data_IF_502004044424
#
_entry.id   IF_502004044424
#
_cell.length_a   1.000
_cell.length_b   1.000
_cell.length_c   1.000
_cell.angle_alpha   90.00
_cell.angle_beta   90.00
_cell.angle_gamma   90.00
#
_symmetry.space_group_name_H-M   'P 1'
#
loop_
_entity.id
_entity.type
_entity.pdbx_description
1 polymer ?
#
# COMPACT_ATOMS: atom_id res chain seq x y z
N UNK A 1 -53.37 49.39 -29.21
CA UNK A 1 -51.50 49.39 -29.13
C UNK A 1 -51.50 48.55 -28.06
N UNK A 2 -52.10 48.05 -27.64
CA UNK A 2 -52.12 46.52 -26.56
C UNK A 2 -51.99 45.42 -26.88
N UNK A 3 -52.45 44.83 -27.68
CA UNK A 3 -51.97 43.47 -28.54
C UNK A 3 -50.14 43.04 -27.89
N UNK A 4 -49.20 43.43 -28.42
CA UNK A 4 -48.07 43.13 -28.89
C UNK A 4 -47.43 42.98 -27.86
N UNK A 5 -47.19 43.76 -26.43
CA UNK A 5 -46.73 43.26 -25.08
C UNK A 5 -47.11 42.24 -24.05
N UNK A 6 -48.31 41.79 -24.41
CA UNK A 6 -48.86 40.60 -23.72
C UNK A 6 -48.01 39.42 -24.73
N UNK A 7 -48.01 39.37 -25.85
CA UNK A 7 -47.48 38.28 -26.88
C UNK A 7 -45.49 38.12 -26.25
N UNK A 8 -45.12 39.00 -25.86
CA UNK A 8 -43.38 38.77 -25.44
C UNK A 8 -43.39 38.33 -24.02
N UNK A 9 -43.68 38.87 -23.53
CA UNK A 9 -44.14 38.30 -21.27
C UNK A 9 -44.76 36.94 -22.07
N UNK A 10 -46.05 36.26 -22.51
CA UNK A 10 -45.70 35.11 -22.62
C UNK A 10 -44.88 34.26 -23.25
N UNK A 11 -43.81 34.37 -24.08
CA UNK A 11 -42.77 33.68 -24.76
C UNK A 11 -41.66 33.69 -23.20
N UNK A 12 -41.42 35.04 -23.37
CA UNK A 12 -40.50 34.50 -21.85
C UNK A 12 -41.01 34.22 -20.70
N UNK A 13 -42.31 33.96 -20.18
CA UNK A 13 -42.48 33.26 -19.07
C UNK A 13 -42.21 31.64 -19.36
N UNK A 14 -42.79 31.43 -21.21
CA UNK A 14 -42.54 29.95 -21.50
C UNK A 14 -41.47 29.20 -21.45
N UNK A 15 -39.95 30.28 -21.87
CA UNK A 15 -39.12 30.36 -21.85
C UNK A 15 -37.98 30.08 -20.46
N UNK A 16 -38.65 31.08 -19.34
CA UNK A 16 -38.14 30.25 -18.05
C UNK A 16 -38.58 29.04 -17.73
N UNK A 17 -39.88 29.01 -17.88
CA UNK A 17 -40.34 27.31 -17.33
C UNK A 17 -39.37 26.27 -18.36
N UNK A 18 -39.12 26.22 -19.29
CA UNK A 18 -38.48 25.34 -20.22
C UNK A 18 -37.10 25.48 -19.47
N UNK A 19 -36.72 26.41 -19.20
CA UNK A 19 -35.30 26.97 -18.21
C UNK A 19 -35.34 25.87 -17.39
N UNK A 20 -36.30 26.37 -16.34
CA UNK A 20 -36.54 25.66 -14.99
C UNK A 20 -36.65 24.06 -15.29
N UNK A 21 -37.76 23.45 -16.16
CA UNK A 21 -37.40 21.78 -16.62
C UNK A 21 -36.24 21.14 -16.83
N UNK A 22 -35.37 22.21 -17.96
CA UNK A 22 -34.89 21.46 -18.20
C UNK A 22 -33.84 21.41 -16.91
N UNK A 23 -33.26 22.22 -16.20
CA UNK A 23 -32.65 22.51 -14.82
C UNK A 23 -32.83 21.33 -13.44
N UNK A 24 -34.24 21.19 -13.73
CA UNK A 24 -34.99 20.37 -12.85
C UNK A 24 -34.66 18.43 -13.40
N UNK A 25 -34.81 18.80 -14.50
CA UNK A 25 -34.57 17.08 -15.42
C UNK A 25 -32.94 17.25 -15.24
N UNK A 26 -32.05 18.42 -15.40
CA UNK A 26 -30.55 18.05 -14.95
C UNK A 26 -29.97 17.53 -13.93
N UNK A 27 -31.13 18.28 -12.83
CA UNK A 27 -31.00 18.06 -11.47
C UNK A 27 -31.36 16.52 -11.29
N UNK A 28 -32.10 16.10 -11.70
CA UNK A 28 -32.70 14.83 -11.36
C UNK A 28 -32.08 13.32 -11.97
N UNK A 29 -31.64 13.65 -13.22
CA UNK A 29 -30.70 12.22 -13.92
C UNK A 29 -29.23 12.48 -12.97
N UNK A 30 -28.99 14.16 -13.03
CA UNK A 30 -27.61 13.34 -11.73
C UNK A 30 -27.68 12.82 -10.66
N UNK A 31 -28.73 13.58 -9.65
CA UNK A 31 -29.27 12.63 -8.81
C UNK A 31 -29.50 10.91 -9.11
N UNK A 32 -29.89 10.64 -10.13
CA UNK A 32 -30.15 8.76 -10.66
C UNK A 32 -28.67 8.37 -10.85
N UNK A 33 -27.71 9.43 -11.87
CA UNK A 33 -26.34 8.85 -11.84
C UNK A 33 -25.63 8.84 -10.45
N UNK A 34 -25.77 9.54 -9.56
CA UNK A 34 -25.07 9.47 -8.39
C UNK A 34 -25.58 8.70 -7.28
N UNK A 35 -27.23 8.01 -7.49
CA UNK A 35 -27.69 6.85 -6.93
C UNK A 35 -26.86 5.68 -7.38
N UNK A 36 -27.38 5.55 -8.62
CA UNK A 36 -26.45 4.36 -9.64
C UNK A 36 -25.20 4.15 -9.07
N UNK A 37 -24.47 5.07 -9.10
CA UNK A 37 -22.74 5.30 -8.69
C UNK A 37 -22.68 4.66 -7.25
N UNK A 38 -23.62 5.33 -6.09
CA UNK A 38 -23.24 5.03 -5.26
C UNK A 38 -23.93 3.18 -4.45
N UNK A 39 -25.34 3.22 -5.56
CA UNK A 39 -24.82 1.37 -5.15
C UNK A 39 -24.01 0.64 -6.18
N UNK A 40 -23.66 1.07 -7.25
CA UNK A 40 -22.59 0.28 -7.72
C UNK A 40 -21.36 0.00 -6.82
N UNK A 41 -20.73 1.31 -6.07
CA UNK A 41 -19.69 1.42 -5.83
C UNK A 41 -19.51 0.87 -4.00
N UNK A 42 -20.92 0.77 -4.09
CA UNK A 42 -21.61 -0.15 -2.13
C UNK A 42 -21.11 -1.59 -2.84
N UNK A 43 -22.23 -2.12 -3.79
CA UNK A 43 -21.78 -3.62 -4.48
C UNK A 43 -20.58 -3.82 -4.44
N UNK A 44 -19.10 -3.30 -5.54
CA UNK A 44 -18.04 -3.62 -5.49
C UNK A 44 -17.30 -3.88 -4.14
N UNK A 45 -17.73 -3.13 -3.04
CA UNK A 45 -16.92 -2.84 -1.22
C UNK A 45 -17.32 -4.22 -0.92
N UNK A 46 -18.31 -5.11 -1.32
CA UNK A 46 -18.28 -6.26 -1.18
C UNK A 46 -17.34 -7.35 -1.13
N UNK A 47 -16.74 -6.71 -2.37
CA UNK A 47 -15.70 -7.80 -2.82
C UNK A 47 -14.22 -7.44 -2.98
N UNK A 48 -14.17 -6.03 -3.87
CA UNK A 48 -12.85 -5.28 -3.63
C UNK A 48 -12.40 -4.82 -2.31
N UNK A 49 -11.31 -4.06 -2.39
CA UNK A 49 -10.28 -3.25 -1.35
C UNK A 49 -10.13 -4.24 0.01
N UNK A 50 -10.31 -3.86 1.13
CA UNK A 50 -10.27 -4.50 2.25
C UNK A 50 -11.49 -5.66 2.56
N UNK A 51 -12.36 -5.78 2.08
CA UNK A 51 -13.71 -6.20 2.11
C UNK A 51 -14.23 -5.97 3.41
N UNK A 52 -13.91 -5.11 3.85
CA UNK A 52 -14.44 -4.41 5.27
C UNK A 52 -16.14 -4.81 5.69
N UNK A 53 -17.03 -4.69 5.10
CA UNK A 53 -18.20 -4.89 5.42
C UNK A 53 -18.48 -6.35 5.78
N UNK A 54 -17.54 -7.48 4.93
CA UNK A 54 -17.58 -8.66 5.25
C UNK A 54 -16.68 -8.91 6.43
N UNK A 55 -15.44 -8.35 6.34
CA UNK A 55 -14.58 -8.07 7.95
C UNK A 55 -15.37 -7.87 9.14
N UNK A 56 -16.33 -7.33 9.13
CA UNK A 56 -17.19 -6.85 10.15
C UNK A 56 -18.33 -7.83 10.59
N UNK A 57 -18.99 -8.25 9.52
CA UNK A 57 -19.76 -9.62 9.28
C UNK A 57 -18.72 -10.78 10.05
N UNK A 58 -17.69 -11.50 9.85
CA UNK A 58 -16.94 -12.24 10.11
C UNK A 58 -16.63 -11.89 11.96
N UNK A 59 -16.83 -11.32 11.99
CA UNK A 59 -16.59 -10.72 14.01
C UNK A 59 -17.13 -11.70 14.71
N UNK A 60 -18.57 -11.85 14.28
CA UNK A 60 -19.77 -12.50 15.18
C UNK A 60 -19.98 -13.80 14.68
N UNK A 61 -19.03 -14.64 14.02
CA UNK A 61 -18.92 -16.00 13.77
C UNK A 61 -18.22 -17.10 14.13
N UNK A 62 -18.26 -18.20 14.14
CA UNK A 62 -17.58 -19.23 15.11
C UNK A 62 -16.17 -18.96 14.80
N UNK A 63 -14.83 -18.89 15.35
CA UNK A 63 -13.68 -19.06 15.47
C UNK A 63 -12.93 -19.78 14.29
N UNK A 64 -13.36 -20.77 14.06
CA UNK A 64 -12.80 -21.67 13.05
C UNK A 64 -12.80 -21.09 11.63
N UNK A 65 -14.40 -20.21 11.42
CA UNK A 65 -14.26 -19.23 10.27
C UNK A 65 -13.34 -18.53 10.51
N UNK A 66 -13.26 -17.54 11.65
CA UNK A 66 -12.05 -16.48 11.75
C UNK A 66 -10.84 -16.59 11.59
N UNK A 67 -10.42 -17.98 12.04
CA UNK A 67 -9.20 -18.29 11.52
C UNK A 67 -9.30 -18.53 9.41
N UNK A 68 -10.05 -19.03 8.98
CA UNK A 68 -9.89 -19.22 7.75
C UNK A 68 -9.70 -17.93 7.41
N UNK A 69 -10.77 -17.48 7.38
CA UNK A 69 -10.70 -15.65 6.69
C UNK A 69 -9.02 -15.50 6.77
N UNK A 70 -8.68 -15.25 7.93
CA UNK A 70 -7.70 -14.93 8.95
C UNK A 70 -6.07 -15.41 7.87
N UNK A 71 -6.41 -16.59 7.65
CA UNK A 71 -5.66 -17.33 6.66
C UNK A 71 -5.51 -17.02 5.24
N UNK A 72 -6.66 -16.70 4.79
CA UNK A 72 -7.25 -16.36 3.56
C UNK A 72 -6.54 -15.21 3.18
N UNK A 73 -6.86 -14.35 4.13
CA UNK A 73 -5.82 -12.45 4.07
C UNK A 73 -4.32 -12.56 3.97
N UNK A 74 -4.19 -13.76 4.75
CA UNK A 74 -2.43 -13.76 5.80
C UNK A 74 -1.93 -14.23 3.98
N UNK A 75 -2.59 -15.56 3.05
CA UNK A 75 -2.13 -15.56 1.99
C UNK A 75 -1.58 -14.34 0.71
N UNK A 76 -3.24 -13.52 1.07
CA UNK A 76 -3.12 -12.73 0.39
C UNK A 76 -2.35 -11.65 0.61
N UNK A 77 -1.94 -11.06 2.07
CA UNK A 77 -0.82 -9.82 2.20
C UNK A 77 0.45 -10.05 2.11
N UNK A 78 0.94 -11.31 1.38
CA UNK A 78 2.24 -11.34 0.99
C UNK A 78 2.55 -10.31 -0.18
N UNK A 79 1.20 -9.68 -0.77
CA UNK A 79 1.20 -8.68 -1.73
C UNK A 79 0.63 -7.66 -1.03
N UNK A 80 0.88 -7.15 0.27
CA UNK A 80 -0.34 -6.36 0.63
C UNK A 80 -1.60 -6.11 0.40
N UNK A 81 -2.64 -7.16 -0.24
CA UNK A 81 -3.90 -7.29 -0.04
C UNK A 81 -4.19 -7.94 0.85
N UNK A 82 -5.44 -7.22 1.87
CA UNK A 82 -6.20 -7.41 3.18
C UNK A 82 -7.58 -8.34 2.43
N UNK A 83 -7.72 -8.93 1.98
CA UNK A 83 -9.02 -9.62 0.69
C UNK A 83 -8.83 -10.64 1.15
N UNK A 84 -9.79 -11.66 1.96
CA UNK A 84 -10.00 -13.29 1.64
C UNK A 84 -10.12 -13.74 -0.25
N UNK A 85 -11.04 -13.14 -0.33
CA UNK A 85 -11.25 -13.39 -2.01
C UNK A 85 -10.31 -13.36 -2.64
N UNK A 86 -8.82 -12.73 -2.79
CA UNK A 86 -7.77 -12.39 -3.16
C UNK A 86 -7.42 -13.60 -2.55
N UNK A 87 -7.24 -13.74 -1.35
CA UNK A 87 -6.54 -14.75 -0.79
C UNK A 87 -6.88 -15.96 -1.40
N UNK A 88 -8.00 -16.65 -1.87
CA UNK A 88 -8.89 -17.86 -1.96
C UNK A 88 -8.29 -17.86 -3.04
N UNK A 89 -8.45 -17.17 -3.94
CA UNK A 89 -7.62 -17.14 -5.29
C UNK A 89 -6.52 -17.20 -5.42
N UNK A 90 -5.81 -16.75 -4.85
CA UNK A 90 -4.20 -17.08 -4.50
C UNK A 90 -4.21 -18.68 -4.17
N UNK A 91 -4.46 -19.34 -3.55
CA UNK A 91 -4.58 -20.46 -2.86
C UNK A 91 -5.12 -21.72 -4.04
N UNK A 92 -5.92 -21.23 -5.22
CA UNK A 92 -6.44 -22.06 -6.55
C UNK A 92 -5.22 -21.88 -7.00
N UNK A 93 -3.90 -20.75 -7.25
CA UNK A 93 -3.62 -20.71 -7.90
C UNK A 93 -1.80 -21.20 -7.84
N UNK A 94 -2.03 -21.36 -6.37
CA UNK A 94 -0.97 -22.51 -5.49
C UNK A 94 -1.06 -24.18 -5.76
N UNK A 95 -2.26 -24.15 -5.75
CA UNK A 95 -2.98 -25.80 -5.95
C UNK A 95 -2.58 -26.21 -7.29
N UNK A 96 -2.81 -24.87 -8.61
CA UNK A 96 -2.12 -25.05 -9.78
C UNK A 96 -0.71 -25.47 -10.41
N UNK A 97 -0.45 -24.61 -9.81
CA UNK A 97 1.53 -24.48 -9.06
C UNK A 97 1.91 -25.86 -8.67
N UNK A 98 1.51 -26.27 -7.64
CA UNK A 98 1.78 -27.48 -6.66
C UNK A 98 1.28 -27.77 -5.60
N UNK A 99 0.59 -28.72 -5.23
CA UNK A 99 -0.32 -29.04 -4.27
C UNK A 99 0.41 -29.48 -2.92
N UNK A 100 1.46 -29.52 -3.21
CA UNK A 100 2.17 -30.43 -1.64
C UNK A 100 3.38 -28.81 -1.36
N UNK A 101 3.49 -27.92 -2.31
CA UNK A 101 3.88 -26.19 -1.74
C UNK A 101 2.09 -25.35 -1.50
N UNK A 102 1.23 -25.72 -2.24
CA UNK A 102 0.24 -25.21 -1.31
C UNK A 102 -0.63 -25.53 -0.32
N UNK A 103 0.25 -26.81 0.01
CA UNK A 103 -0.47 -27.29 1.36
C UNK A 103 0.72 -26.89 2.73
N UNK A 104 1.87 -27.07 2.03
CA UNK A 104 2.88 -25.73 2.96
C UNK A 104 3.11 -24.68 2.90
N UNK A 105 2.29 -23.99 1.87
CA UNK A 105 2.25 -22.50 2.56
C UNK A 105 0.67 -22.31 3.28
N UNK A 106 -0.19 -23.71 3.41
CA UNK A 106 -1.34 -23.21 4.41
C UNK A 106 -0.82 -23.80 5.63
N UNK A 107 -0.30 -24.89 6.19
CA UNK A 107 0.20 -25.17 7.08
C UNK A 107 1.45 -23.96 7.63
N UNK A 108 1.86 -23.34 7.10
CA UNK A 108 3.14 -22.31 7.65
C UNK A 108 1.87 -20.67 7.86
N UNK A 109 1.03 -20.49 6.90
CA UNK A 109 0.10 -19.67 7.36
C UNK A 109 -0.86 -19.45 8.15
N UNK A 110 -1.31 -21.15 8.68
CA UNK A 110 -1.99 -21.52 10.10
C UNK A 110 -1.36 -21.57 11.11
N UNK A 111 0.17 -22.02 11.57
CA UNK A 111 0.43 -22.16 12.33
C UNK A 111 0.93 -20.73 12.94
N UNK A 112 1.53 -19.86 11.96
CA UNK A 112 2.04 -18.23 12.38
C UNK A 112 1.22 -18.10 12.77
N UNK A 113 -0.41 -18.10 12.19
CA UNK A 113 -1.50 -17.37 12.84
C UNK A 113 -1.89 -18.03 14.48
N UNK A 114 -1.69 -19.49 14.67
CA UNK A 114 -2.39 -20.04 15.97
C UNK A 114 -1.12 -19.49 16.40
N UNK A 115 -0.08 -19.20 16.40
CA UNK A 115 1.25 -18.61 17.20
C UNK A 115 0.85 -17.32 17.54
N UNK A 116 0.15 -16.73 17.00
CA UNK A 116 0.12 -15.31 16.87
C UNK A 116 -0.70 -15.25 17.58
N UNK A 117 -2.14 -15.86 18.14
CA UNK A 117 -3.18 -16.12 18.81
C UNK A 117 -2.45 -16.27 20.02
N UNK A 118 -1.28 -17.58 20.93
CA UNK A 118 -0.67 -18.27 21.34
C UNK A 118 -0.38 -16.72 22.38
N UNK A 119 0.97 -15.95 21.64
CA UNK A 119 1.80 -14.78 21.68
C UNK A 119 0.70 -13.35 22.07
N UNK A 120 -0.92 -13.89 22.09
CA UNK A 120 -1.75 -12.77 22.44
C UNK A 120 -1.44 -11.36 21.83
N UNK A 121 -0.86 -11.38 20.29
CA UNK A 121 -0.53 -10.56 19.22
C UNK A 121 -1.99 -9.32 18.54
N UNK A 122 -1.87 -8.62 18.51
CA UNK A 122 -2.86 -7.58 18.32
C UNK A 122 -4.18 -7.85 17.61
N UNK A 123 -5.12 -8.24 18.22
CA UNK A 123 -6.17 -8.75 17.08
C UNK A 123 -6.63 -8.40 15.99
N UNK A 124 -6.44 -6.94 15.67
CA UNK A 124 -6.92 -6.18 14.33
C UNK A 124 -5.63 -6.91 13.09
N UNK A 125 -4.54 -6.69 13.76
CA UNK A 125 -3.68 -7.48 12.85
C UNK A 125 -3.76 -8.93 12.36
N UNK A 126 -3.75 -9.52 13.19
CA UNK A 126 -4.34 -10.71 12.80
C UNK A 126 -5.59 -11.29 12.16
N UNK A 127 -6.06 -10.51 12.37
CA UNK A 127 -7.45 -10.41 11.15
C UNK A 127 -7.32 -9.58 9.99
N UNK A 128 -6.74 -8.81 10.31
CA UNK A 128 -5.93 -8.65 8.96
C UNK A 128 -4.59 -9.38 8.16
N UNK A 129 -4.89 -10.27 8.76
CA UNK A 129 -3.57 -11.39 8.03
C UNK A 129 -2.09 -11.12 8.01
N UNK A 130 -1.75 -10.07 9.27
CA UNK A 130 -0.37 -9.56 9.27
C UNK A 130 0.96 -10.92 9.46
N UNK A 131 -0.03 -11.63 10.60
CA UNK A 131 0.91 -12.38 11.44
C UNK A 131 0.89 -13.35 10.16
N UNK A 132 0.37 -14.00 9.23
CA UNK A 132 0.07 -15.11 8.20
C UNK A 132 0.98 -14.88 7.16
N UNK A 133 0.99 -13.41 6.34
CA UNK A 133 2.36 -13.82 5.21
C UNK A 133 3.51 -14.30 5.27
N UNK A 134 4.32 -14.26 6.56
CA UNK A 134 5.19 -14.53 6.47
C UNK A 134 5.42 -16.00 6.34
N UNK A 135 4.52 -16.90 7.36
CA UNK A 135 4.19 -18.09 7.67
C UNK A 135 4.30 -18.42 6.13
N UNK A 136 3.73 -17.99 5.25
CA UNK A 136 2.54 -18.85 3.89
C UNK A 136 4.08 -18.64 3.63
N UNK A 137 4.67 -18.44 2.71
CA UNK A 137 6.25 -17.81 2.46
C UNK A 137 7.05 -18.87 3.08
N UNK A 138 6.96 -18.86 4.19
CA UNK A 138 8.03 -19.57 4.81
C UNK A 138 7.98 -21.51 4.58
N UNK A 139 6.55 -21.75 5.04
CA UNK A 139 6.11 -23.06 4.37
C UNK A 139 6.26 -23.11 2.66
N UNK A 140 5.89 -22.55 1.64
CA UNK A 140 6.22 -22.49 0.13
C UNK A 140 7.69 -23.00 0.27
N UNK A 141 8.59 -21.91 0.73
CA UNK A 141 9.62 -21.87 0.17
C UNK A 141 10.57 -22.91 1.00
N UNK A 142 9.79 -23.33 1.84
CA UNK A 142 11.11 -24.54 2.76
C UNK A 142 10.80 -25.63 1.65
N UNK A 143 9.48 -26.06 0.96
CA UNK A 143 9.28 -26.81 0.15
C UNK A 143 9.62 -26.83 -1.77
N UNK A 144 9.87 -25.54 -1.35
CA UNK A 144 10.87 -25.28 -3.22
C UNK A 144 11.83 -25.72 -2.92
N UNK A 145 12.66 -25.21 -1.85
CA UNK A 145 14.03 -25.41 -1.59
C UNK A 145 14.25 -26.56 -1.21
N UNK A 146 13.60 -27.92 -0.48
CA UNK A 146 13.75 -29.17 -0.37
C UNK A 146 14.02 -29.90 -1.60
N UNK A 147 15.51 -30.79 -1.50
CA UNK A 147 16.07 -32.15 -2.26
C UNK A 147 15.27 -32.84 -1.72
N UNK A 148 14.42 -33.19 -1.08
CA UNK A 148 13.81 -34.16 -0.45
C UNK A 148 12.49 -34.73 -1.50
N UNK A 149 12.06 -33.86 -1.73
CA UNK A 149 11.12 -33.62 -3.18
C UNK A 149 9.44 -33.35 -2.57
N UNK A 150 8.28 -33.60 -3.44
CA UNK A 150 7.22 -33.66 -2.77
C UNK A 150 6.89 -34.72 -2.12
N UNK A 151 5.68 -34.16 -1.20
CA UNK A 151 4.87 -34.88 -0.41
C UNK A 151 6.29 -35.53 0.75
N UNK A 152 7.40 -35.13 1.03
CA UNK A 152 8.06 -35.48 2.49
C UNK A 152 7.67 -35.02 3.53
N UNK A 153 6.71 -35.90 3.95
CA UNK A 153 5.74 -35.39 5.44
C UNK A 153 6.78 -34.93 6.55
N UNK A 154 8.20 -35.61 6.42
CA UNK A 154 8.94 -34.79 7.86
C UNK A 154 9.09 -33.22 7.49
N UNK A 155 8.96 -32.62 6.71
CA UNK A 155 8.92 -31.25 6.16
C UNK A 155 8.28 -30.61 7.28
N UNK A 156 7.00 -31.24 7.06
CA UNK A 156 5.99 -30.40 8.12
C UNK A 156 6.52 -30.12 9.33
N UNK A 157 7.33 -30.75 10.17
CA UNK A 157 8.31 -31.02 11.79
C UNK A 157 9.11 -29.07 11.29
N UNK A 158 9.38 -29.29 10.45
CA UNK A 158 10.76 -27.87 10.38
C UNK A 158 9.70 -27.10 9.97
N UNK A 159 8.77 -26.78 8.84
CA UNK A 159 7.60 -25.86 8.45
C UNK A 159 6.96 -25.00 9.90
N UNK A 160 6.34 -25.85 10.35
CA UNK A 160 5.70 -25.54 12.01
C UNK A 160 6.14 -25.07 12.57
N UNK A 161 7.34 -25.21 13.04
CA UNK A 161 8.07 -24.76 13.91
C UNK A 161 8.56 -23.47 13.36
N UNK A 162 9.70 -23.16 12.25
CA UNK A 162 9.89 -21.87 11.53
C UNK A 162 8.63 -20.95 11.44
N UNK A 163 7.04 -21.63 11.00
CA UNK A 163 6.19 -20.46 10.44
C UNK A 163 5.70 -20.22 12.46
N UNK A 164 5.82 -21.08 13.23
CA UNK A 164 5.33 -20.64 14.54
C UNK A 164 6.16 -19.61 15.14
N UNK A 165 7.49 -19.44 14.55
CA UNK A 165 8.52 -18.66 15.04
C UNK A 165 8.25 -16.86 14.40
N UNK A 166 7.58 -16.79 13.07
CA UNK A 166 6.98 -15.81 12.52
C UNK A 166 6.64 -14.43 13.25
N UNK A 167 5.22 -14.82 13.54
CA UNK A 167 5.44 -13.73 14.94
C UNK A 167 5.88 -13.27 16.03
N UNK A 168 7.04 -13.94 16.24
CA UNK A 168 8.12 -13.65 17.41
C UNK A 168 9.48 -12.66 16.56
N UNK A 169 9.54 -12.96 15.61
CA UNK A 169 10.34 -12.01 14.74
C UNK A 169 9.46 -10.52 14.54
N UNK A 170 7.94 -11.05 13.96
CA UNK A 170 7.59 -10.02 13.46
C UNK A 170 7.12 -8.85 14.42
N UNK A 171 7.12 -9.14 15.39
CA UNK A 171 6.76 -8.28 17.05
C UNK A 171 8.04 -7.99 17.10
N UNK A 172 9.37 -8.30 17.04
CA UNK A 172 10.93 -8.11 18.05
C UNK A 172 11.43 -6.54 16.64
N UNK A 173 11.21 -6.94 15.34
CA UNK A 173 11.44 -6.01 14.29
C UNK A 173 10.31 -4.97 14.05
N UNK A 174 8.80 -5.16 14.23
CA UNK A 174 7.69 -3.84 14.37
C UNK A 174 8.43 -3.06 15.60
N UNK A 175 8.98 -3.75 16.97
CA UNK A 175 9.29 -2.75 18.10
C UNK A 175 10.30 -2.04 17.38
N UNK A 176 11.41 -2.04 16.54
CA UNK A 176 11.86 -1.33 16.06
C UNK A 176 11.85 -0.43 15.11
N UNK A 177 11.20 -1.07 13.87
CA UNK A 177 10.68 0.10 12.84
C UNK A 177 9.58 0.53 13.41
N UNK A 178 8.68 0.57 14.38
CA UNK A 178 7.47 1.47 14.48
C UNK A 178 8.13 2.73 15.05
N UNK A 179 9.62 2.76 15.47
CA UNK A 179 10.43 4.08 15.58
C UNK A 179 10.27 5.38 14.62
N UNK A 180 10.29 4.46 13.26
CA UNK A 180 10.35 5.47 11.99
C UNK A 180 8.38 5.16 11.24
N UNK A 181 7.89 4.84 11.87
CA UNK A 181 6.57 4.26 11.06
C UNK A 181 6.62 3.63 9.77
N UNK A 182 7.35 2.45 10.14
CA UNK A 182 8.15 1.79 8.83
C UNK A 182 7.45 -0.02 9.01
N UNK A 183 6.93 -0.29 7.99
CA UNK A 183 6.23 -1.50 8.43
C UNK A 183 7.60 -2.54 8.18
N UNK A 184 7.54 -4.24 8.47
CA UNK A 184 8.47 -5.00 8.35
C UNK A 184 8.93 -5.54 7.51
N UNK A 185 7.57 -5.90 6.59
CA UNK A 185 7.47 -6.42 5.08
C UNK A 185 7.54 -8.28 5.41
N UNK A 186 8.52 -8.72 4.23
CA UNK A 186 8.89 -10.29 4.35
C UNK A 186 10.27 -10.80 5.16
N UNK A 187 10.53 -9.80 5.88
CA UNK A 187 11.39 -10.24 6.50
C UNK A 187 11.81 -11.04 7.52
N UNK A 188 10.92 -11.36 8.63
CA UNK A 188 10.28 -12.28 8.77
C UNK A 188 10.81 -14.04 8.22
N UNK A 189 10.09 -13.73 7.38
CA UNK A 189 10.30 -14.87 6.15
C UNK A 189 11.63 -14.76 5.51
N UNK A 190 12.59 -14.32 5.31
CA UNK A 190 13.66 -14.14 4.67
C UNK A 190 14.70 -14.62 5.85
N UNK A 191 14.48 -13.97 7.11
CA UNK A 191 15.52 -14.87 8.13
C UNK A 191 15.03 -16.12 8.74
N UNK A 192 14.08 -16.66 8.62
CA UNK A 192 13.65 -18.04 8.84
C UNK A 192 14.11 -18.87 7.90
N UNK A 193 13.78 -18.44 6.35
CA UNK A 193 14.06 -19.58 5.17
C UNK A 193 15.70 -19.51 5.53
N UNK A 194 16.41 -18.61 5.43
CA UNK A 194 17.47 -18.83 5.54
C UNK A 194 18.37 -19.09 6.51
N UNK A 195 17.68 -19.02 7.77
CA UNK A 195 17.60 -19.63 8.79
C UNK A 195 18.11 -21.22 8.53
N UNK A 196 16.39 -21.51 8.47
CA UNK A 196 16.86 -23.03 8.17
C UNK A 196 17.54 -23.54 7.16
N UNK A 197 18.13 -23.00 5.86
CA UNK A 197 18.50 -23.73 5.14
C UNK A 197 20.14 -23.60 5.06
N UNK A 198 20.57 -23.08 5.97
CA UNK A 198 21.86 -22.76 6.62
C UNK A 198 22.13 -23.88 7.87
N UNK A 199 21.10 -24.15 8.77
CA UNK A 199 21.02 -24.82 9.52
C UNK A 199 21.35 -26.25 9.22
N UNK A 200 20.27 -26.62 7.79
CA UNK A 200 20.07 -27.29 7.45
C UNK A 200 21.29 -28.13 5.66
N UNK A 201 21.50 -27.25 5.56
CA UNK A 201 22.16 -27.39 4.15
C UNK A 201 22.31 -28.51 3.27
N UNK A 202 22.80 -28.68 1.88
CA UNK A 202 22.50 -29.23 1.19
C UNK A 202 22.84 -30.62 1.57
N UNK A 203 23.85 -31.13 2.36
CA UNK A 203 24.46 -32.69 3.12
C UNK A 203 23.28 -33.12 4.49
N UNK A 204 22.63 -32.47 4.40
CA UNK A 204 21.48 -33.00 5.51
C UNK A 204 20.74 -34.60 5.42
N UNK A 205 21.03 -35.20 6.18
CA UNK A 205 20.71 -36.06 6.13
C UNK A 205 18.81 -36.42 6.20
N UNK A 206 18.23 -35.24 7.32
CA UNK A 206 17.02 -35.62 7.04
C UNK A 206 15.85 -34.37 6.37
N UNK A 207 16.85 -33.12 6.00
CA UNK A 207 16.34 -32.20 5.28
C UNK A 207 17.03 -31.44 4.65
N UNK A 208 17.51 -32.51 3.52
CA UNK A 208 18.89 -31.42 2.87
C UNK A 208 17.84 -30.77 1.49
N UNK A 209 18.74 -29.66 1.71
CA UNK A 209 18.18 -28.36 0.43
C UNK A 209 18.96 -28.60 -0.64
N UNK A 210 18.15 -27.96 -1.41
CA UNK A 210 19.20 -28.01 -3.03
C UNK A 210 19.90 -27.20 -2.98
N UNK A 211 20.77 -27.36 -4.24
CA UNK A 211 22.27 -27.56 -4.21
C UNK A 211 22.77 -25.85 -4.90
N UNK A 212 22.79 -24.50 -4.21
CA UNK A 212 22.48 -23.17 -4.67
C UNK A 212 24.63 -23.26 -4.73
N UNK A 213 25.14 -22.36 -5.76
CA UNK A 213 26.68 -22.30 -6.39
C UNK A 213 26.77 -20.83 -6.74
N UNK A 214 27.67 -20.05 -5.79
CA UNK A 214 28.04 -18.69 -6.99
C UNK A 214 28.46 -19.16 -8.82
N UNK A 215 28.03 -18.18 -9.24
CA UNK A 215 28.11 -17.99 -10.95
C UNK A 215 30.09 -18.37 -10.76
N UNK A 216 31.04 -18.79 -11.61
CA UNK A 216 32.18 -19.47 -11.70
C UNK A 216 32.70 -19.09 -13.01
N UNK A 217 31.56 -19.15 -14.14
CA UNK A 217 32.08 -18.67 -15.73
C UNK A 217 31.04 -17.84 -16.05
N UNK A 218 31.18 -17.29 -17.13
CA UNK A 218 30.58 -16.08 -18.25
C UNK A 218 29.48 -17.04 -18.41
N UNK A 219 27.77 -16.78 -18.38
CA UNK A 219 27.45 -16.62 -19.30
C UNK A 219 27.29 -17.02 -20.77
N UNK A 220 27.30 -17.44 -21.64
CA UNK A 220 27.48 -17.62 -23.13
C UNK A 220 25.52 -17.36 -23.40
N UNK A 221 25.82 -16.03 -23.66
CA UNK A 221 24.65 -15.40 -24.25
C UNK A 221 24.40 -15.48 -26.01
N UNK A 222 23.65 -15.87 -26.67
CA UNK A 222 23.23 -15.91 -27.59
C UNK A 222 22.65 -14.58 -28.10
N UNK A 223 22.53 -13.43 -28.56
CA UNK A 223 21.43 -12.66 -28.47
C UNK A 223 20.27 -12.89 -29.73
N UNK A 224 20.75 -13.37 -30.61
CA UNK A 224 19.78 -14.17 -31.48
C UNK A 224 18.90 -14.71 -31.13
N UNK A 225 18.61 -15.63 -30.19
CA UNK A 225 18.25 -16.90 -29.56
C UNK A 225 17.17 -16.14 -28.27
N UNK A 226 16.85 -14.89 -28.31
CA UNK A 226 16.17 -14.18 -27.55
C UNK A 226 14.45 -14.38 -28.12
N UNK A 227 13.65 -15.23 -27.04
CA UNK A 227 12.83 -15.20 -27.42
C UNK A 227 11.48 -14.57 -26.58
N UNK A 228 11.00 -13.69 -27.93
CA UNK A 228 10.03 -12.36 -27.04
C UNK A 228 9.06 -12.88 -26.36
N UNK A 229 8.35 -13.88 -26.70
CA UNK A 229 7.04 -14.71 -26.72
C UNK A 229 7.40 -15.17 -24.74
N UNK A 230 9.04 -16.10 -24.41
CA UNK A 230 9.00 -16.22 -22.94
C UNK A 230 9.45 -14.83 -22.44
N UNK A 231 9.94 -14.17 -23.17
CA UNK A 231 10.12 -12.89 -22.33
C UNK A 231 8.52 -11.69 -21.88
N UNK A 232 7.82 -11.93 -23.04
CA UNK A 232 6.24 -11.45 -22.26
C UNK A 232 5.86 -12.18 -21.65
N UNK A 233 5.49 -13.52 -21.26
CA UNK A 233 5.63 -14.81 -20.77
C UNK A 233 5.95 -14.48 -18.60
N UNK A 234 7.48 -13.86 -18.77
CA UNK A 234 8.26 -13.75 -17.56
C UNK A 234 7.41 -12.95 -17.03
N UNK A 235 6.70 -11.71 -17.14
CA UNK A 235 5.82 -10.76 -16.57
C UNK A 235 4.91 -11.62 -15.87
N UNK A 236 3.51 -12.44 -15.84
CA UNK A 236 2.82 -13.39 -14.90
C UNK A 236 4.06 -14.06 -14.23
N UNK A 237 5.03 -15.29 -14.58
CA UNK A 237 5.90 -15.75 -14.28
C UNK A 237 6.55 -14.76 -12.82
N UNK A 238 7.11 -13.74 -13.27
CA UNK A 238 7.85 -12.58 -12.31
C UNK A 238 6.85 -12.45 -10.83
N UNK A 239 5.51 -12.07 -11.52
CA UNK A 239 4.74 -11.97 -10.58
C UNK A 239 4.32 -13.12 -9.65
N UNK A 240 4.22 -14.70 -10.04
CA UNK A 240 3.82 -15.95 -9.65
C UNK A 240 5.59 -16.64 -8.83
N UNK A 241 6.84 -15.84 -8.77
CA UNK A 241 7.50 -16.14 -8.22
C UNK A 241 7.67 -15.53 -6.72
N UNK A 242 7.19 -14.57 -6.83
CA UNK A 242 6.57 -13.44 -5.48
C UNK A 242 5.89 -14.85 -4.12
N UNK A 243 5.54 -15.98 -4.49
CA UNK A 243 5.40 -17.01 -3.74
C UNK A 243 6.18 -18.53 -4.31
N UNK A 244 7.13 -18.08 -5.31
CA UNK A 244 8.23 -19.25 -5.60
C UNK A 244 7.47 -20.09 -6.60
N UNK A 245 6.76 -19.44 -7.39
CA UNK A 245 5.59 -20.43 -8.70
C UNK A 245 6.18 -20.03 -9.91
N UNK A 246 6.69 -20.69 -10.76
CA UNK A 246 7.14 -20.78 -12.33
C UNK A 246 6.16 -20.26 -13.65
N UNK A 247 5.01 -21.36 -13.18
CA UNK A 247 3.78 -21.54 -13.78
C UNK A 247 2.93 -20.08 -14.29
N UNK A 248 3.10 -19.70 -15.78
CA UNK A 248 2.85 -18.35 -15.50
C UNK A 248 1.27 -17.86 -15.68
N UNK A 249 0.62 -19.72 -15.77
CA UNK A 249 -0.90 -18.88 -15.13
C UNK A 249 -1.11 -19.06 -13.95
N UNK A 250 -0.50 -19.79 -13.05
CA UNK A 250 -0.84 -19.17 -11.34
C UNK A 250 -0.41 -17.90 -11.51
N UNK A 251 0.43 -17.25 -12.26
CA UNK A 251 0.84 -15.89 -12.10
C UNK A 251 0.04 -15.07 -12.66
N UNK A 252 -0.80 -15.00 -13.49
CA UNK A 252 -1.85 -14.96 -14.21
C UNK A 252 -3.66 -14.79 -12.94
N UNK A 253 -3.43 -15.90 -12.47
CA UNK A 253 -4.81 -15.97 -11.32
C UNK A 253 -4.26 -15.18 -10.18
N UNK A 254 -2.83 -14.53 -10.01
CA UNK A 254 -2.81 -13.96 -8.64
C UNK A 254 -3.09 -12.50 -9.35
N UNK A 255 -2.39 -11.99 -10.63
CA UNK A 255 -2.70 -10.93 -11.51
C UNK A 255 -4.44 -10.31 -11.29
N UNK A 256 -5.61 -11.72 -11.06
CA UNK A 256 -6.74 -11.49 -11.20
C UNK A 256 -7.09 -11.07 -9.57
N UNK A 257 -6.10 -11.92 -8.76
CA UNK A 257 -6.38 -11.54 -7.27
C UNK A 257 -6.44 -10.37 -7.18
N UNK A 258 -5.21 -9.80 -7.25
CA UNK A 258 -4.52 -8.33 -6.98
C UNK A 258 -6.24 -7.34 -7.72
N UNK A 259 -6.01 -7.63 -8.95
CA UNK A 259 -7.28 -6.77 -9.87
C UNK A 259 -8.55 -6.25 -9.28
N UNK A 260 -9.29 -7.76 -8.53
CA UNK A 260 -10.15 -8.04 -7.76
C UNK A 260 -9.94 -6.94 -6.18
N UNK A 261 -9.06 -7.17 -6.01
CA UNK A 261 -8.89 -6.02 -4.79
C UNK A 261 -8.37 -4.62 -4.90
N UNK A 262 -7.59 -4.09 -5.93
CA UNK A 262 -6.87 -2.90 -6.04
C UNK A 262 -6.58 -2.88 -8.01
N UNK A 263 -7.40 -2.86 -8.33
CA UNK A 263 -6.90 -2.70 -10.23
C UNK A 263 -5.28 -1.55 -9.77
N UNK A 264 -4.92 -0.49 -9.23
CA UNK A 264 -4.01 0.11 -9.28
C UNK A 264 -2.64 -0.72 -8.65
N UNK A 265 -2.77 -1.65 -7.32
CA UNK A 265 -1.89 -2.45 -7.06
C UNK A 265 -1.55 -3.62 -8.30
N UNK A 266 -2.30 -4.43 -8.82
CA UNK A 266 -2.42 -5.05 -10.08
C UNK A 266 -1.49 -4.31 -11.15
N UNK A 267 -1.76 -3.09 -11.35
CA UNK A 267 -0.98 -2.23 -12.10
C UNK A 267 0.59 -2.60 -11.81
N UNK A 268 1.32 -2.06 -10.60
CA UNK A 268 2.06 -1.68 -10.33
C UNK A 268 2.58 -3.20 -10.64
N UNK A 269 2.16 -4.18 -9.63
CA UNK A 269 2.27 -5.59 -10.18
C UNK A 269 3.02 -5.86 -11.31
N UNK A 270 2.70 -5.43 -12.27
CA UNK A 270 3.08 -6.03 -13.62
C UNK A 270 3.94 -4.74 -14.42
N UNK A 271 3.78 -3.93 -13.70
CA UNK A 271 4.85 -2.61 -13.99
C UNK A 271 5.92 -2.83 -13.82
N UNK A 272 6.14 -3.58 -11.88
CA UNK A 272 7.12 -4.13 -11.71
C UNK A 272 7.89 -5.31 -11.91
N UNK A 273 7.47 -6.34 -12.55
CA UNK A 273 7.85 -7.34 -13.18
C UNK A 273 8.70 -7.46 -14.51
N UNK A 274 7.83 -6.06 -15.27
CA UNK A 274 8.35 -5.64 -16.56
C UNK A 274 9.95 -4.88 -16.77
N UNK A 275 9.62 -4.31 -15.38
CA UNK A 275 11.48 -3.30 -14.87
C UNK A 275 11.92 -4.92 -14.83
N UNK A 276 11.85 -5.76 -13.76
CA UNK A 276 12.65 -6.29 -13.31
C UNK A 276 13.12 -7.12 -14.74
N UNK A 277 12.41 -7.40 -15.57
CA UNK A 277 12.29 -8.08 -16.75
C UNK A 277 13.43 -7.28 -17.84
N UNK A 278 13.38 -5.93 -17.89
CA UNK A 278 13.96 -4.99 -18.76
C UNK A 278 15.29 -4.78 -18.15
N UNK A 279 15.27 -5.21 -16.89
CA UNK A 279 16.58 -4.63 -15.99
C UNK A 279 17.67 -6.03 -16.06
N UNK A 280 17.28 -7.12 -15.86
CA UNK A 280 17.85 -8.57 -16.61
C UNK A 280 18.00 -8.23 -17.65
N UNK A 281 17.83 -7.66 -18.83
CA UNK A 281 18.16 -7.62 -20.14
C UNK A 281 19.37 -6.54 -20.47
N UNK A 282 19.16 -5.07 -19.80
CA UNK A 282 20.06 -4.39 -19.54
C UNK A 282 21.48 -4.83 -18.70
N UNK A 283 21.62 -6.00 -17.64
CA UNK A 283 22.67 -6.23 -16.88
C UNK A 283 23.22 -8.43 -18.01
N UNK A 284 23.03 -8.00 -19.02
CA UNK A 284 22.57 -9.33 -19.66
C UNK A 284 22.72 -10.43 -18.75
N UNK A 285 21.51 -10.91 -17.86
CA UNK A 285 21.48 -11.66 -17.55
C UNK A 285 21.33 -12.85 -18.22
N UNK A 286 21.34 -14.36 -17.94
CA UNK A 286 21.19 -15.35 -19.10
C UNK A 286 19.30 -15.52 -19.15
N UNK A 287 19.08 -15.59 -20.41
CA UNK A 287 17.95 -15.39 -20.75
C UNK A 287 16.70 -16.55 -19.57
N UNK A 288 16.80 -17.98 -19.63
CA UNK A 288 16.21 -18.56 -18.93
C UNK A 288 16.27 -17.72 -17.25
N UNK A 289 17.35 -16.77 -16.35
CA UNK A 289 16.67 -16.45 -15.47
C UNK A 289 15.86 -15.24 -15.42
N UNK A 290 15.32 -14.89 -16.13
CA UNK A 290 14.44 -13.85 -17.08
C UNK A 290 13.46 -14.80 -17.21
N UNK A 291 12.99 -15.74 -18.10
CA UNK A 291 12.04 -16.19 -18.32
C UNK A 291 11.75 -16.86 -17.29
N UNK A 292 12.48 -17.19 -16.12
CA UNK A 292 11.59 -18.01 -14.77
C UNK A 292 11.49 -16.91 -14.22
N UNK A 293 11.26 -15.88 -14.24
CA UNK A 293 10.92 -14.66 -13.73
C UNK A 293 11.49 -14.07 -12.27
N UNK A 294 12.79 -14.91 -12.44
CA UNK A 294 13.65 -14.23 -11.12
C UNK A 294 14.05 -12.99 -10.73
N UNK A 295 14.11 -12.29 -12.21
CA UNK A 295 13.97 -10.84 -12.27
C UNK A 295 12.70 -10.42 -11.73
N UNK A 296 11.86 -10.79 -11.92
CA UNK A 296 10.52 -9.69 -11.43
C UNK A 296 9.88 -9.85 -10.51
N UNK A 297 10.01 -10.60 -9.51
CA UNK A 297 9.45 -11.03 -8.41
C UNK A 297 9.91 -9.76 -7.02
N UNK A 298 11.04 -9.60 -6.75
CA UNK A 298 11.38 -8.62 -5.82
C UNK A 298 11.03 -7.04 -6.40
N UNK A 299 10.96 -7.20 -7.52
CA UNK A 299 10.88 -5.79 -8.78
C UNK A 299 9.34 -5.33 -8.27
N UNK A 300 8.21 -6.41 -8.41
CA UNK A 300 6.56 -6.54 -7.95
C UNK A 300 6.16 -5.73 -6.74
N UNK A 301 6.99 -6.70 -5.76
CA UNK A 301 6.93 -5.91 -4.37
C UNK A 301 7.74 -4.68 -4.05
N UNK A 302 8.80 -4.40 -4.83
CA UNK A 302 8.71 -2.68 -4.43
C UNK A 302 8.20 -1.75 -5.06
N UNK A 303 8.00 -1.93 -6.34
CA UNK A 303 6.94 -1.41 -7.31
C UNK A 303 5.27 -1.24 -6.98
N UNK A 304 4.78 -1.93 -5.87
CA UNK A 304 3.86 -2.44 -5.19
C UNK A 304 3.42 -1.35 -3.97
N UNK A 305 4.97 -1.97 -2.83
CA UNK A 305 4.92 -1.01 -1.97
C UNK A 305 4.84 0.58 -2.30
N UNK A 306 5.65 0.84 -3.28
CA UNK A 306 5.88 2.41 -3.62
C UNK A 306 5.21 2.83 -4.14
N UNK A 307 4.21 2.36 -4.73
CA UNK A 307 3.02 2.46 -6.01
C UNK A 307 1.54 2.93 -5.42
N UNK A 308 1.19 3.91 -4.08
CA UNK A 308 0.17 4.08 -4.09
C UNK A 308 -0.23 3.23 -2.23
N UNK A 309 0.70 1.92 -2.07
CA UNK A 309 0.74 1.30 -0.99
C UNK A 309 1.23 2.00 0.23
N UNK A 310 2.39 2.59 0.50
CA UNK A 310 3.16 3.41 1.76
C UNK A 310 3.22 4.78 0.98
N UNK A 311 2.94 5.04 -0.35
CA UNK A 311 3.18 6.67 -0.22
C UNK A 311 1.65 6.98 -1.05
N UNK A 312 0.99 8.09 -1.12
CA UNK A 312 -0.30 8.37 -1.66
C UNK A 312 0.16 8.32 -3.23
N UNK A 313 -0.66 7.39 -4.24
CA UNK A 313 -0.36 7.78 -5.72
C UNK A 313 -0.53 9.04 -6.42
N UNK A 314 1.00 9.77 -6.68
CA UNK A 314 1.24 11.13 -7.28
C UNK A 314 1.72 10.30 -8.32
N UNK A 315 1.58 10.98 -9.78
CA UNK A 315 2.82 11.09 -10.98
C UNK A 315 4.15 10.83 -10.48
N UNK A 316 4.45 11.80 -9.37
CA UNK A 316 6.01 11.75 -9.24
C UNK A 316 6.36 10.07 -7.89
N UNK A 317 5.29 10.03 -7.57
CA UNK A 317 5.01 8.70 -6.48
C UNK A 317 5.04 7.61 -7.33
N UNK A 318 4.45 7.68 -8.65
CA UNK A 318 4.40 6.72 -9.98
C UNK A 318 6.00 6.52 -10.77
N UNK A 319 6.47 7.49 -10.72
CA UNK A 319 7.97 7.41 -11.39
C UNK A 319 8.86 6.83 -9.96
N UNK A 320 8.76 7.13 -8.99
CA UNK A 320 9.50 6.62 -7.25
C UNK A 320 9.44 5.45 -7.62
N UNK A 321 8.17 4.53 -7.50
CA UNK A 321 7.90 3.50 -7.84
C UNK A 321 9.03 2.95 -9.13
N UNK A 322 9.20 3.23 -10.35
CA UNK A 322 9.62 2.60 -11.22
C UNK A 322 11.00 2.51 -10.82
N UNK A 323 11.75 3.76 -10.03
CA UNK A 323 13.06 3.99 -10.00
C UNK A 323 13.56 2.84 -8.28
N UNK A 324 12.35 2.75 -7.90
CA UNK A 324 12.80 1.88 -6.42
C UNK A 324 12.47 0.43 -7.21
N UNK A 325 11.78 0.20 -8.27
CA UNK A 325 11.78 -1.68 -9.02
C UNK A 325 13.50 -2.26 -9.76
N UNK A 326 13.49 -0.53 -10.41
CA UNK A 326 14.92 -0.58 -10.81
C UNK A 326 15.98 -0.94 -10.07
N UNK A 327 16.22 -0.34 -9.02
CA UNK A 327 17.36 -0.37 -8.00
C UNK A 327 17.03 -1.61 -7.05
N UNK A 328 15.52 -2.35 -7.16
CA UNK A 328 15.57 -3.49 -6.44
C UNK A 328 16.18 -4.85 -7.40
N UNK A 329 15.91 -4.64 -8.83
CA UNK A 329 16.41 -5.27 -9.80
C UNK A 329 18.07 -5.68 -9.44
N UNK A 330 18.83 -4.59 -9.24
CA UNK A 330 20.39 -4.11 -9.28
C UNK A 330 20.12 -4.98 -7.57
N UNK A 331 20.21 -4.38 -6.39
CA UNK A 331 19.88 -5.25 -5.55
C UNK A 331 20.28 -6.27 -5.34
N UNK A 332 19.02 -7.21 -6.21
CA UNK A 332 18.20 -8.51 -6.55
C UNK A 332 19.52 -9.26 -6.88
N UNK A 333 20.29 -9.05 -8.01
CA UNK A 333 21.61 -9.80 -8.55
C UNK A 333 22.42 -9.63 -7.86
N UNK A 334 22.87 -8.33 -6.83
CA UNK A 334 23.94 -8.31 -6.13
C UNK A 334 23.75 -9.20 -4.99
N UNK A 335 22.75 -9.25 -4.07
CA UNK A 335 22.24 -10.55 -3.29
C UNK A 335 22.44 -11.52 -3.23
N UNK A 336 21.91 -11.65 -4.47
CA UNK A 336 21.71 -13.06 -5.19
C UNK A 336 23.22 -13.88 -5.58
N UNK A 337 24.25 -12.90 -5.72
CA UNK A 337 25.83 -13.59 -5.82
C UNK A 337 26.54 -13.69 -4.59
N UNK A 338 26.01 -12.69 -3.74
CA UNK A 338 26.31 -13.24 -2.41
C UNK A 338 26.05 -13.92 -1.42
N UNK A 339 24.76 -14.07 -1.58
CA UNK A 339 24.30 -15.39 -0.94
C UNK A 339 24.42 -16.52 -1.43
N UNK A 340 25.01 -16.59 -2.61
CA UNK A 340 25.40 -17.75 -3.47
C UNK A 340 26.42 -18.20 -2.71
N UNK A 341 27.23 -17.36 -2.23
CA UNK A 341 28.50 -17.97 -1.72
C UNK A 341 28.39 -18.80 0.09
N UNK A 342 26.89 -18.95 0.25
CA UNK A 342 26.68 -19.43 1.68
C UNK A 342 26.02 -20.47 1.17
N UNK A 343 25.61 -20.58 -0.24
CA UNK A 343 24.42 -21.92 -0.65
C UNK A 343 23.03 -21.12 -0.40
N UNK A 344 22.87 -19.63 -0.27
CA UNK A 344 21.38 -19.43 -0.18
C UNK A 344 21.11 -18.74 -1.27
N UNK A 345 19.59 -18.65 -1.33
CA UNK A 345 18.75 -17.96 -2.14
C UNK A 345 19.18 -16.36 -1.32
N UNK A 346 18.70 -15.57 -2.27
CA UNK A 346 18.32 -14.28 -2.28
C UNK A 346 16.81 -13.58 -1.49
N UNK A 347 15.97 -15.12 -2.16
CA UNK A 347 14.39 -14.70 -1.77
C UNK A 347 14.33 -12.95 -2.04
N UNK A 348 13.30 -12.49 -0.76
CA UNK A 348 12.90 -11.13 -1.08
C UNK A 348 13.26 -10.03 0.30
N UNK A 349 14.89 -10.99 0.92
CA UNK A 349 16.11 -9.45 1.08
C UNK A 349 16.02 -8.25 -0.14
N UNK A 350 16.02 -8.42 -1.34
CA UNK A 350 16.06 -7.15 -2.33
C UNK A 350 14.75 -6.64 -1.78
N UNK A 351 13.59 -6.98 -2.19
CA UNK A 351 12.75 -5.96 -1.98
C UNK A 351 12.43 -5.04 -1.02
N UNK A 352 12.92 -6.05 0.30
CA UNK A 352 12.74 -5.37 2.18
C UNK A 352 13.92 -4.37 1.69
N UNK A 353 15.24 -4.93 1.39
CA UNK A 353 15.93 -3.34 1.55
C UNK A 353 15.47 -2.04 1.34
N UNK A 354 15.31 -2.55 -0.58
CA UNK A 354 14.54 -1.28 -1.10
C UNK A 354 13.95 -0.74 -0.76
N UNK A 355 12.81 -1.12 -0.69
CA UNK A 355 11.58 -0.80 0.21
C UNK A 355 11.59 0.16 1.26
N UNK A 356 12.63 -0.28 2.26
CA UNK A 356 12.97 0.30 3.33
C UNK A 356 13.85 2.03 3.35
N UNK A 357 14.49 1.56 2.33
CA UNK A 357 15.35 2.58 1.98
C UNK A 357 14.47 3.41 1.13
N UNK A 358 13.56 3.17 0.52
CA UNK A 358 12.63 4.36 -0.23
C UNK A 358 11.86 4.63 0.77
N UNK A 359 11.49 4.08 1.66
CA UNK A 359 10.42 5.00 2.91
C UNK A 359 11.31 5.62 4.06
N UNK A 360 12.31 5.77 3.74
CA UNK A 360 13.54 6.25 4.79
C UNK A 360 13.74 7.85 4.12
N UNK A 361 13.10 8.03 2.42
CA UNK A 361 14.20 9.14 2.15
C UNK A 361 13.03 10.45 2.51
N UNK A 362 13.98 11.47 3.03
CA UNK A 362 13.10 12.56 3.09
C UNK A 362 13.00 13.55 1.72
N UNK A 363 12.43 14.52 1.32
CA UNK A 363 12.43 15.40 0.72
C UNK A 363 11.29 16.11 0.91
N UNK A 364 11.86 18.02 0.39
CA UNK A 364 11.23 18.83 0.61
C UNK A 364 10.00 19.12 0.10
N UNK A 365 9.68 18.44 -1.01
CA UNK A 365 8.75 17.96 -2.08
C UNK A 365 7.50 17.55 -1.60
N UNK A 366 6.26 18.63 -1.29
CA UNK A 366 4.63 18.17 -0.71
C UNK A 366 4.28 17.21 -1.72
N UNK A 367 4.63 16.59 -2.91
CA UNK A 367 4.06 15.75 -3.78
C UNK A 367 4.46 14.39 -3.49
N UNK A 368 5.23 14.05 -3.01
CA UNK A 368 5.70 12.61 -1.92
C UNK A 368 5.61 12.43 -0.99
N UNK A 369 4.20 11.85 -0.61
CA UNK A 369 3.53 11.72 0.78
C UNK A 369 3.61 10.79 1.34
N UNK A 370 4.67 10.32 2.21
CA UNK A 370 4.54 8.90 2.95
C UNK A 370 3.43 8.82 3.96
N UNK A 371 2.55 7.84 3.96
CA UNK A 371 1.41 7.68 4.41
C UNK A 371 1.38 7.20 5.56
N UNK A 372 0.89 7.63 6.67
CA UNK A 372 0.88 7.06 8.32
C UNK A 372 0.88 5.71 8.21
N UNK A 373 1.51 4.74 8.77
CA UNK A 373 1.12 3.43 8.94
C UNK A 373 -0.20 2.58 9.05
N UNK A 374 -0.61 3.47 10.23
CA UNK A 374 -2.12 3.27 11.08
C UNK A 374 -3.42 3.30 9.75
N UNK A 375 -2.84 4.19 8.76
CA UNK A 375 -3.79 5.11 7.71
C UNK A 375 -4.05 3.72 6.36
N UNK A 376 -2.87 3.33 6.21
CA UNK A 376 -2.44 2.42 5.04
C UNK A 376 -3.49 1.45 4.92
N UNK A 377 -4.01 1.25 3.56
CA UNK A 377 -4.77 0.24 3.37
C UNK A 377 -5.02 -0.13 1.92
N UNK A 378 -5.43 0.26 1.16
CA UNK A 378 -5.10 -0.16 -0.41
C UNK A 378 -4.94 1.29 -1.50
N UNK A 379 -4.28 1.43 -2.22
CA UNK A 379 -3.93 2.78 -2.68
C UNK A 379 -4.90 3.63 -3.14
N UNK A 380 -5.87 3.00 -3.83
CA UNK A 380 -7.29 3.84 -3.84
C UNK A 380 -7.82 4.88 -2.93
N UNK A 381 -7.82 3.81 -1.67
CA UNK A 381 -8.46 4.51 -0.51
C UNK A 381 -7.24 5.55 0.38
N UNK A 382 -6.17 4.80 0.36
CA UNK A 382 -4.78 5.79 0.30
C UNK A 382 -5.10 7.42 -0.38
N UNK A 383 -5.03 7.22 -1.48
CA UNK A 383 -5.32 8.50 -2.35
C UNK A 383 -6.46 9.21 -1.80
N UNK A 384 -7.60 8.25 -1.78
CA UNK A 384 -9.03 9.27 -0.88
C UNK A 384 -8.14 10.36 0.13
N UNK A 385 -7.70 9.04 1.36
CA UNK A 385 -7.56 9.85 2.40
C UNK A 385 -6.08 10.68 2.05
N UNK A 386 -5.29 11.07 1.66
CA UNK A 386 -4.29 11.82 0.84
C UNK A 386 -5.25 13.42 0.70
N UNK A 387 -6.04 13.55 -0.47
CA UNK A 387 -6.55 14.26 -1.29
C UNK A 387 -7.46 14.93 0.38
N UNK A 388 -8.44 14.29 1.32
CA UNK A 388 -9.25 14.82 2.54
C UNK A 388 -8.02 15.34 3.20
N UNK A 389 -7.17 14.86 3.67
CA UNK A 389 -6.03 16.00 4.19
C UNK A 389 -5.14 17.41 3.87
N UNK A 390 -5.38 17.26 2.32
CA UNK A 390 -4.92 18.21 1.37
C UNK A 390 -6.11 19.41 1.84
N UNK A 391 -7.34 18.94 1.54
CA UNK A 391 -8.72 19.46 1.41
C UNK A 391 -8.37 20.74 2.92
N UNK A 392 -8.56 19.46 3.94
CA UNK A 392 -8.06 20.14 5.69
C UNK A 392 -7.43 20.81 5.45
N UNK A 393 -6.35 20.59 5.09
CA UNK A 393 -4.81 21.64 5.22
C UNK A 393 -4.93 22.81 4.22
N UNK A 394 -5.67 22.88 3.51
CA UNK A 394 -6.19 24.50 2.84
C UNK A 394 -6.86 24.93 3.42
N UNK A 395 -8.22 24.67 3.78
CA UNK A 395 -9.36 25.43 4.45
C UNK A 395 -8.72 25.33 5.95
N UNK A 396 -7.77 25.43 6.47
CA UNK A 396 -7.04 25.41 7.96
C UNK A 396 -6.71 26.81 7.40
N UNK A 397 -5.42 26.75 6.65
CA UNK A 397 -4.70 28.00 5.99
C UNK A 397 -5.63 29.28 5.15
N UNK A 398 -6.61 28.84 4.65
CA UNK A 398 -7.51 29.94 4.91
C UNK A 398 -8.28 30.65 5.75
N UNK A 399 -8.69 29.57 6.51
CA UNK A 399 -9.29 29.81 8.09
C UNK A 399 -8.28 30.85 9.04
N UNK A 400 -6.93 30.46 9.06
CA UNK A 400 -5.75 31.42 9.71
C UNK A 400 -5.29 32.78 8.81
N UNK A 401 -5.13 32.74 7.78
CA UNK A 401 -5.33 33.81 6.98
C UNK A 401 -6.30 34.74 6.82
N UNK A 402 -7.44 34.46 7.07
CA UNK A 402 -8.47 35.28 7.28
C UNK A 402 -8.87 35.85 8.74
N UNK A 403 -8.19 34.78 10.14
CA UNK A 403 -8.00 35.24 11.36
C UNK A 403 -6.87 36.64 11.05
N UNK A 404 -6.24 36.39 10.36
CA UNK A 404 -4.99 37.77 10.81
C UNK A 404 -5.11 38.55 9.87
N UNK A 405 -5.97 38.21 8.85
CA UNK A 405 -6.75 39.90 8.38
C UNK A 405 -7.92 40.81 9.20
N UNK A 406 -8.53 40.15 9.86
CA UNK A 406 -9.35 40.29 11.05
C UNK A 406 -8.72 40.77 11.72
N UNK A 407 -7.50 40.21 12.49
CA UNK A 407 -6.99 41.38 13.50
C UNK A 407 -6.03 42.03 13.17
N UNK A 408 -5.81 42.29 11.72
CA UNK A 408 -4.87 43.66 10.91
C UNK A 408 -5.78 44.80 10.93
N UNK A 409 -7.06 44.42 10.58
CA UNK A 409 -7.92 45.05 10.60
C UNK A 409 -8.63 45.68 12.07
N UNK A 410 -8.07 45.11 12.91
CA UNK A 410 -9.04 45.86 14.11
C UNK A 410 -7.89 46.19 14.96
N UNK A 411 -6.48 46.01 14.25
CA UNK A 411 -5.14 46.88 15.05
C UNK A 411 -5.67 48.25 14.16
N UNK A 412 -5.43 48.50 12.78
CA UNK A 412 -5.91 49.27 12.30
C UNK A 412 -6.90 50.28 12.42
N UNK A 413 -7.82 49.40 13.12
CA UNK A 413 -9.38 50.42 13.50
C UNK A 413 -8.74 50.42 15.19
N UNK A 414 -8.32 50.27 16.17
CA UNK A 414 -7.88 50.79 17.29
C UNK A 414 -6.62 51.77 16.92
N UNK A 415 -5.75 51.73 16.23
CA UNK A 415 -4.57 52.90 15.94
C UNK A 415 -6.00 53.84 15.37
N UNK A 416 -6.40 54.07 14.43
CA UNK A 416 -7.09 55.20 13.80
C UNK A 416 -8.13 55.67 15.11
N UNK A 417 -8.74 54.92 16.19
CA UNK A 417 -9.77 55.35 17.10
C UNK A 417 -8.82 55.98 18.07
N UNK A 418 -7.00 55.74 18.41
CA UNK A 418 -6.30 56.41 19.09
C UNK A 418 -5.96 57.71 18.09
N UNK A 419 -5.46 57.77 17.29
CA UNK A 419 -5.64 58.80 16.22
C UNK A 419 -6.33 59.88 16.13
N UNK A 420 -7.56 59.36 16.37
CA UNK A 420 -8.75 60.62 16.59
C UNK A 420 -8.94 61.37 17.88
N UNK A 421 -8.75 60.21 18.80
CA UNK A 421 -8.55 60.49 20.56
C UNK A 421 -7.64 61.47 20.37
N UNK A 422 -6.45 61.39 19.95
CA UNK A 422 -5.20 62.70 20.14
C UNK A 422 -5.46 63.76 19.66
N UNK A 423 -6.34 63.50 18.28
CA UNK A 423 -6.74 64.86 17.63
C UNK A 423 -7.65 65.67 18.09
N UNK A 424 -8.54 64.59 19.14
CA UNK A 424 -9.89 65.46 20.05
C UNK A 424 -9.25 65.63 20.91
N UNK A 425 -8.30 65.61 21.72
CA UNK A 425 -7.07 66.35 22.78
C UNK A 425 -6.43 67.40 22.58
N UNK A 426 -5.83 67.64 21.38
CA UNK A 426 -5.28 68.50 20.42
C UNK A 426 -6.12 70.05 20.34
N UNK A 427 -7.59 69.41 20.64
CA UNK A 427 -8.79 70.86 20.48
C UNK A 427 -8.92 70.88 21.48
N UNK A 428 -9.01 70.31 22.71
CA UNK A 428 -9.45 70.88 23.73
C UNK A 428 -8.19 71.64 24.73
N UNK A 429 -7.24 71.60 24.43
CA UNK A 429 -6.12 72.60 25.26
C UNK A 429 -5.96 73.92 24.49
N UNK A 430 -7.17 74.37 23.30
CA UNK A 430 -7.27 75.93 23.28
C UNK A 430 -8.43 76.47 23.70
N UNK A 431 -9.02 76.32 24.62
CA UNK A 431 -9.68 77.02 25.42
C UNK A 431 -9.27 78.03 26.00
N UNK A 432 -8.92 79.37 26.22
CA UNK A 432 -8.66 80.24 27.38
C UNK A 432 -9.07 79.94 28.56
N UNK A 433 -8.71 79.50 29.88
CA UNK A 433 -9.69 79.57 30.54
C UNK A 433 -8.84 80.63 31.51
N UNK A 434 -9.53 81.51 31.67
CA UNK A 434 -10.25 83.08 32.84
C UNK A 434 -11.08 82.36 33.91
N UNK A 435 -11.00 82.61 35.03
CA UNK A 435 -11.76 82.75 36.40
C UNK A 435 -11.93 81.27 37.09
N UNK A 436 -10.94 81.25 37.95
CA UNK A 436 -11.03 81.30 39.34
C UNK A 436 -12.28 80.17 39.65
N UNK A 437 -11.48 79.38 40.98
CA UNK A 437 -11.99 78.76 42.40
C UNK A 437 -13.63 79.11 42.57
N UNK A 438 -14.25 78.41 43.27
CA UNK A 438 -14.30 77.86 44.72
C UNK A 438 -14.84 76.49 44.78
N UNK A 439 -14.59 76.30 46.22
CA UNK A 439 -15.36 75.35 47.35
C UNK A 439 -15.05 73.92 47.35
N UNK A 440 -15.14 73.34 48.19
CA UNK A 440 -15.06 72.60 49.22
C UNK A 440 -15.93 70.93 48.92
N UNK A 441 -14.74 70.17 49.70
CA UNK A 441 -14.19 69.28 50.40
C UNK A 441 -16.12 67.86 50.75
N UNK A 442 -14.94 66.96 50.97
CA UNK A 442 -15.97 65.55 51.81
C UNK A 442 -17.12 64.62 51.10
N UNK A 443 -17.15 63.46 51.02
CA UNK A 443 -16.99 62.43 52.41
C UNK A 443 -16.50 61.24 51.52
N UNK A 444 -15.98 60.20 52.71
CA UNK A 444 -15.27 59.08 52.79
C UNK A 444 -15.12 58.44 51.63
#
# INVERSE_FOLDING_TARGET
ELQPLMAETVQQTAALKKSQQNEQQHSQAEWSKAQIKAKLTRFVSYFSGDMAPFGKWMKGKFILLQILDWVLRGAAQVMFVNNPLSGLIIFAGLILQNRWWALNGFVGTLFATISALILRQNRGAIAAGLYGYNGILVGLLMAVFSNAGDWYWWLLLPNIFMSMACPILSSALASINSRWDLPIFTLPFNILVCLHMVATGHYNLHFPQVLIQPRTSFPNITWSELDYALLFRSIPVGIGQVYGCDNPWTGGIFIVALFISSPVTCAHAVIGSAVGMVSGLALAAPFQSIYFGLWGYNCVLACIAIGGMFYALTWQVHLLSIVCAFFCAYLGSAIANVMATFGLPSCTWPFCLSALTFLLITTETKTIYKLPLAQVTYPEKNLMFYWKMKKKEKAKKEQEAQEKMLLQEKEKEAQRVKDTEISRGQHSENLPITGLTEIYTTTL
#
